data_IF_736302860219
#
_entry.id   IF_736302860219
#
_cell.length_a   1.000
_cell.length_b   1.000
_cell.length_c   1.000
_cell.angle_alpha   90.00
_cell.angle_beta   90.00
_cell.angle_gamma   90.00
#
_symmetry.space_group_name_H-M   'P 1'
#
loop_
_entity.id
_entity.type
_entity.pdbx_description
1 polymer ?
#
# COMPACT_ATOMS: atom_id res chain seq x y z
N UNK A 1 4.41 -8.01 -15.10
CA UNK A 1 5.57 -8.02 -14.43
C UNK A 1 5.09 -8.13 -12.63
N UNK A 2 5.83 -8.72 -12.22
CA UNK A 2 5.87 -9.04 -10.68
C UNK A 2 6.21 -8.25 -9.65
N UNK A 3 6.99 -6.93 -10.00
CA UNK A 3 6.97 -5.77 -9.61
C UNK A 3 5.53 -5.09 -9.43
N UNK A 4 4.96 -4.24 -10.59
CA UNK A 4 3.61 -4.50 -10.75
C UNK A 4 2.76 -4.99 -10.03
N UNK A 5 2.49 -6.34 -10.10
CA UNK A 5 1.64 -7.18 -9.23
C UNK A 5 2.14 -7.05 -8.08
N UNK A 6 3.33 -6.48 -7.32
CA UNK A 6 3.67 -6.41 -6.16
C UNK A 6 3.01 -5.24 -5.64
N UNK A 7 3.01 -4.10 -5.99
CA UNK A 7 3.15 -2.72 -5.84
C UNK A 7 1.21 -2.85 -5.74
N UNK A 8 0.58 -3.13 -6.59
CA UNK A 8 -0.83 -3.29 -7.11
C UNK A 8 -1.35 -4.25 -5.41
N UNK A 9 -0.91 -4.89 -5.35
CA UNK A 9 -1.68 -5.81 -4.09
C UNK A 9 -1.08 -5.32 -2.91
N UNK A 10 -0.23 -4.37 -3.03
CA UNK A 10 0.26 -3.46 -1.41
C UNK A 10 -0.65 -2.23 -1.48
N UNK A 11 -1.31 -1.84 -2.62
CA UNK A 11 -2.34 -1.00 -2.86
C UNK A 11 -3.68 -1.20 -2.51
N UNK A 12 -3.78 -2.80 -2.99
CA UNK A 12 -5.01 -3.17 -2.96
C UNK A 12 -5.35 -3.25 -1.00
N UNK A 13 -4.10 -3.98 -0.02
CA UNK A 13 -4.45 -4.36 1.14
C UNK A 13 -4.43 -3.06 1.73
N UNK A 14 -3.82 -1.43 1.12
CA UNK A 14 -3.61 -0.47 1.87
C UNK A 14 -5.49 0.07 1.91
N UNK A 15 -6.45 -0.54 0.85
CA UNK A 15 -7.83 0.25 0.77
C UNK A 15 -7.94 0.77 -0.82
N UNK A 16 -7.05 0.71 -1.48
CA UNK A 16 -6.93 1.20 -3.20
C UNK A 16 -8.07 0.24 -4.14
N UNK A 17 -8.61 1.11 -4.57
CA UNK A 17 -9.15 0.11 -5.82
C UNK A 17 -8.41 -0.48 -7.26
N UNK A 18 -7.74 -1.24 -6.65
CA UNK A 18 -6.77 -1.88 -7.67
C UNK A 18 -6.88 -3.46 -7.52
N UNK A 19 -6.71 -3.76 -8.93
CA UNK A 19 -6.74 -4.85 -9.65
C UNK A 19 -5.66 -5.76 -9.94
N UNK A 20 -4.73 -7.19 -9.07
CA UNK A 20 -3.40 -7.37 -8.93
C UNK A 20 -3.15 -8.23 -10.00
N UNK A 21 -3.47 -7.48 -11.20
CA UNK A 21 -3.13 -8.57 -12.91
C UNK A 21 -1.65 -8.31 -13.32
N UNK A 22 -1.07 -7.35 -12.17
CA UNK A 22 0.64 -7.08 -12.95
C UNK A 22 0.78 -6.28 -14.42
N UNK A 23 -0.96 -5.28 -14.63
CA UNK A 23 -0.53 -4.87 -15.58
C UNK A 23 -1.00 -3.18 -14.77
N UNK A 24 -0.20 -2.20 -15.23
CA UNK A 24 -0.26 -0.62 -14.54
C UNK A 24 -1.43 -0.22 -15.41
N UNK A 25 -2.66 -0.47 -15.29
CA UNK A 25 -3.75 0.13 -15.99
C UNK A 25 -3.87 1.57 -15.14
N UNK A 26 -4.78 2.29 -15.38
CA UNK A 26 -5.43 3.40 -15.40
C UNK A 26 -5.72 4.16 -13.56
N UNK A 27 -6.38 2.86 -13.20
CA UNK A 27 -7.00 2.03 -11.97
C UNK A 27 -5.64 2.65 -11.14
N UNK A 28 -4.45 1.56 -11.69
CA UNK A 28 -3.45 1.31 -10.78
C UNK A 28 -2.82 2.97 -10.50
N UNK A 29 -2.50 3.67 -11.70
CA UNK A 29 -2.20 5.41 -11.96
C UNK A 29 -2.85 5.77 -10.86
N UNK A 30 -4.41 6.07 -10.93
CA UNK A 30 -5.04 7.31 -9.83
C UNK A 30 -4.85 6.30 -8.25
N UNK A 31 -4.65 5.19 -7.83
CA UNK A 31 -4.22 4.74 -7.04
C UNK A 31 -3.25 5.28 -6.30
N UNK A 32 -1.99 5.03 -7.32
CA UNK A 32 -0.66 5.82 -6.91
C UNK A 32 -0.67 7.17 -6.65
N UNK A 33 -0.83 8.00 -7.50
CA UNK A 33 -1.36 9.47 -7.27
C UNK A 33 -2.12 9.53 -5.74
N UNK A 34 -3.05 8.67 -5.56
CA UNK A 34 -4.04 9.21 -4.25
C UNK A 34 -2.83 8.96 -3.48
N UNK A 35 -2.63 7.61 -3.44
CA UNK A 35 -1.31 7.45 -2.25
C UNK A 35 -0.50 8.41 -1.95
N UNK A 36 -0.04 9.15 -3.22
CA UNK A 36 0.97 9.84 -3.20
C UNK A 36 0.83 11.29 -2.33
N UNK A 37 -0.24 11.28 -2.86
CA UNK A 37 -1.03 12.78 -2.71
C UNK A 37 -0.98 12.53 -1.16
N UNK A 38 -1.18 11.84 -0.39
CA UNK A 38 -1.74 11.35 0.79
C UNK A 38 -0.06 11.08 1.94
N UNK A 39 0.86 10.78 1.13
CA UNK A 39 2.38 10.88 1.82
C UNK A 39 2.74 12.24 1.52
N UNK A 40 1.97 13.14 1.04
CA UNK A 40 3.08 14.45 0.80
C UNK A 40 3.52 14.52 -0.30
N UNK A 41 3.24 13.14 -1.34
CA UNK A 41 4.76 13.76 -2.54
C UNK A 41 3.83 14.27 -3.86
N UNK A 42 4.64 13.95 -4.86
CA UNK A 42 4.21 14.47 -6.15
C UNK A 42 3.57 13.74 -6.61
N UNK A 43 2.32 13.68 -7.23
CA UNK A 43 1.15 12.78 -7.66
C UNK A 43 1.99 12.87 -9.30
N UNK A 44 2.58 12.00 -9.68
CA UNK A 44 3.30 11.89 -10.63
C UNK A 44 2.53 10.06 -11.21
N UNK A 45 1.58 9.37 -10.31
CA UNK A 45 1.30 8.41 -10.78
C UNK A 45 2.31 6.97 -11.04
N UNK A 46 3.52 7.50 -11.05
CA UNK A 46 4.62 6.40 -11.01
C UNK A 46 5.03 6.09 -10.03
N UNK A 47 5.99 4.86 -9.51
CA UNK A 47 6.28 4.10 -8.35
C UNK A 47 7.67 4.32 -8.71
N UNK A 48 8.02 5.86 -8.20
CA UNK A 48 9.78 6.28 -8.18
C UNK A 48 10.43 5.50 -6.90
N UNK A 49 11.42 5.89 -6.24
CA UNK A 49 12.55 5.59 -5.00
C UNK A 49 11.66 6.35 -3.90
N UNK A 50 11.10 7.51 -4.08
CA UNK A 50 10.15 8.34 -3.02
C UNK A 50 8.75 7.63 -2.30
N UNK A 51 8.31 6.80 -3.45
CA UNK A 51 6.83 6.28 -3.47
C UNK A 51 7.16 4.64 -3.30
N UNK A 52 7.94 4.08 -3.95
CA UNK A 52 8.59 2.82 -3.46
C UNK A 52 8.88 2.44 -1.74
N UNK A 53 9.54 3.73 -1.01
CA UNK A 53 9.74 3.74 0.35
C UNK A 53 8.56 3.85 1.03
N UNK A 54 7.52 5.23 0.47
CA UNK A 54 6.94 5.44 1.20
C UNK A 54 5.54 4.24 1.33
N UNK A 55 5.40 3.02 0.36
CA UNK A 55 4.65 2.18 0.24
C UNK A 55 5.31 0.71 1.22
N UNK A 56 6.88 0.89 1.47
CA UNK A 56 6.59 -0.11 2.32
C UNK A 56 7.04 0.57 3.80
N UNK A 57 6.92 2.07 3.43
CA UNK A 57 6.44 2.15 5.35
C UNK A 57 4.78 1.98 5.30
N UNK A 58 4.22 1.80 4.47
CA UNK A 58 3.13 2.12 4.65
C UNK A 58 2.50 0.28 5.27
N UNK A 59 3.59 -0.53 4.45
CA UNK A 59 2.87 -1.80 4.63
C UNK A 59 3.40 -2.38 6.09
N UNK A 60 4.73 -1.46 6.32
CA UNK A 60 5.11 -1.93 7.87
C UNK A 60 4.02 -1.16 8.88
N UNK A 61 3.33 -0.06 8.60
CA UNK A 61 2.84 0.28 9.43
C UNK A 61 1.16 -0.51 9.85
N UNK A 62 1.18 -0.96 8.34
CA UNK A 62 -0.26 -1.80 8.67
C UNK A 62 -0.32 -3.05 9.19
N UNK A 63 1.40 -3.82 9.15
CA UNK A 63 1.54 -4.68 9.86
C UNK A 63 1.26 -4.88 11.09
N UNK A 64 1.99 -3.53 11.70
CA UNK A 64 2.40 -3.23 13.03
C UNK A 64 1.23 -2.75 13.54
N UNK A 65 -0.12 -1.78 12.89
CA UNK A 65 -1.31 -2.30 13.67
C UNK A 65 -2.02 -3.44 13.56
N UNK A 66 -1.59 -4.51 12.89
CA UNK A 66 -2.04 -5.48 13.12
C UNK A 66 -1.46 -6.32 14.20
N UNK A 67 -0.58 -6.28 14.54
CA UNK A 67 0.06 -6.76 15.04
C UNK A 67 -0.28 -6.51 16.72
N UNK A 68 -0.85 -5.24 16.38
CA UNK A 68 -1.18 -4.28 18.14
C UNK A 68 -2.65 -4.72 18.17
N UNK A 69 -3.52 -5.18 17.17
CA UNK A 69 -4.69 -5.43 17.18
C UNK A 69 -4.47 -6.69 17.95
N UNK A 70 -3.97 -7.70 16.88
CA UNK A 70 -3.57 -9.20 17.48
C UNK A 70 -3.10 -9.18 19.08
N UNK A 71 -2.13 -8.47 19.44
CA UNK A 71 -1.96 -8.50 20.91
C UNK A 71 -3.10 -7.75 21.71
N UNK A 72 -3.86 -6.93 21.52
CA UNK A 72 -4.82 -7.04 22.13
C UNK A 72 -5.68 -7.95 22.15
N UNK A 73 -5.80 -8.80 21.48
CA UNK A 73 -6.92 -9.87 21.39
C UNK A 73 -6.46 -10.76 22.06
N UNK A 74 -5.33 -11.47 22.16
CA UNK A 74 -4.52 -12.37 22.97
C UNK A 74 -4.36 -11.97 24.47
N UNK A 75 -4.52 -10.71 24.69
CA UNK A 75 -4.46 -10.22 25.92
C UNK A 75 -5.87 -10.13 26.56
N UNK A 76 -6.61 -9.79 26.10
CA UNK A 76 -7.99 -10.61 26.09
C UNK A 76 -8.45 -11.51 26.44
N UNK A 77 -7.97 -12.67 26.08
CA UNK A 77 -8.30 -13.85 26.20
C UNK A 77 -7.22 -14.64 27.55
N UNK A 78 -6.09 -13.89 27.49
CA UNK A 78 -5.33 -14.03 28.86
C UNK A 78 -6.06 -13.33 30.25
#
# INVERSE_FOLDING_TARGET
>A
SDNVKTIETILKGLGYDVTADGYFDSKTTEAVKEFQKSKGLSETGEVDEKTGTALMSAIRDALKANDTQYKAAVKALQ
#
